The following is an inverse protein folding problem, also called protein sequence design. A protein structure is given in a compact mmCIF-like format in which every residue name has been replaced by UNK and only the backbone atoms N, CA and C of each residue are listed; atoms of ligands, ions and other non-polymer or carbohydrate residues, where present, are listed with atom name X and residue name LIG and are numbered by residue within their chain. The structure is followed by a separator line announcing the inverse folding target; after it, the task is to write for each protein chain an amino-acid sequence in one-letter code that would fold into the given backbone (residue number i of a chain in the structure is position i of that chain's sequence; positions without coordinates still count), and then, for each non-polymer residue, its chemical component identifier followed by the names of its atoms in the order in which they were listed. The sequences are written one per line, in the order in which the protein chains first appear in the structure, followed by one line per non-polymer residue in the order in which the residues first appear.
data_IF_062998620421
#
_entry.id   IF_062998620421
#
_cell.length_a   1.000
_cell.length_b   1.000
_cell.length_c   1.000
_cell.angle_alpha   90.00
_cell.angle_beta   90.00
_cell.angle_gamma   90.00
#
_symmetry.space_group_name_H-M   'P 1'
#
loop_
_entity.id
_entity.type
_entity.pdbx_description
1 polymer ?
#
# COMPACT_ATOMS: atom_id res chain seq x y z
N UNK A 1 -3.01 6.82 31.79
CA UNK A 1 -2.09 6.20 30.43
C UNK A 1 -0.79 7.06 30.53
N UNK A 2 0.20 5.74 31.27
CA UNK A 2 1.35 5.75 30.52
C UNK A 2 1.72 6.24 29.39
N UNK A 3 2.13 7.38 29.28
CA UNK A 3 2.41 7.68 28.03
C UNK A 3 4.53 7.16 27.82
N UNK A 4 4.45 6.04 26.41
CA UNK A 4 5.70 5.61 26.96
C UNK A 4 6.17 6.31 25.93
N UNK A 5 7.43 6.50 26.38
CA UNK A 5 7.90 7.74 25.73
C UNK A 5 8.96 6.49 24.56
N UNK A 6 8.92 6.81 23.27
CA UNK A 6 9.79 6.19 22.44
C UNK A 6 10.90 7.42 22.82
N UNK A 7 12.33 6.16 23.55
CA UNK A 7 13.09 6.43 23.45
C UNK A 7 13.84 6.57 21.77
N UNK A 8 13.26 7.32 20.89
CA UNK A 8 14.24 7.76 19.77
C UNK A 8 15.77 7.43 20.20
N UNK A 9 16.42 6.56 19.46
CA UNK A 9 18.29 6.62 19.46
C UNK A 9 18.24 7.64 18.42
N UNK A 10 19.49 8.60 19.52
CA UNK A 10 19.60 9.94 18.70
C UNK A 10 20.71 9.46 17.68
N UNK A 11 20.35 9.62 15.96
CA UNK A 11 21.25 9.24 15.24
C UNK A 11 20.74 7.96 14.25
N UNK A 12 20.00 7.11 14.87
CA UNK A 12 18.97 6.27 13.44
C UNK A 12 18.55 6.98 12.33
N UNK A 13 19.27 6.41 11.26
CA UNK A 13 18.51 7.01 9.78
C UNK A 13 18.12 6.16 9.05
N UNK A 14 16.59 6.15 8.87
CA UNK A 14 16.26 4.90 8.10
C UNK A 14 16.88 4.61 6.72
N UNK A 15 17.23 5.88 6.10
CA UNK A 15 18.18 5.62 4.65
C UNK A 15 17.18 5.55 3.70
N UNK A 16 16.15 5.26 3.87
CA UNK A 16 15.48 5.52 2.44
C UNK A 16 15.36 6.83 2.12
N UNK A 17 15.55 6.95 0.93
CA UNK A 17 15.39 7.73 -0.70
C UNK A 17 14.18 8.18 -0.97
N UNK A 18 13.66 9.75 -0.69
CA UNK A 18 12.40 10.11 -1.22
C UNK A 18 12.80 10.76 -2.26
N UNK A 19 11.91 11.03 -3.11
CA UNK A 19 11.36 11.55 -4.88
C UNK A 19 10.48 12.26 -5.04
N UNK A 20 9.84 13.36 -5.01
CA UNK A 20 8.78 14.41 -5.26
C UNK A 20 8.16 13.80 -6.61
N UNK A 21 7.07 13.50 -7.33
CA UNK A 21 6.62 13.46 -8.15
C UNK A 21 6.94 12.07 -8.76
N UNK A 22 6.20 11.75 -9.92
CA UNK A 22 5.82 10.29 -10.65
C UNK A 22 7.08 10.25 -11.33
N UNK A 23 7.83 8.89 -10.93
CA UNK A 23 8.55 8.59 -11.70
C UNK A 23 8.55 7.59 -12.95
N UNK A 24 9.91 7.72 -13.93
CA UNK A 24 9.56 6.68 -15.40
C UNK A 24 9.56 5.65 -15.38
N UNK A 25 8.98 4.38 -15.99
CA UNK A 25 8.51 3.43 -16.12
C UNK A 25 7.85 2.77 -15.23
N UNK A 26 7.88 1.62 -14.89
CA UNK A 26 6.34 0.43 -14.19
C UNK A 26 5.06 0.64 -14.70
N UNK A 27 4.85 -0.10 -14.27
CA UNK A 27 3.30 -0.95 -14.85
C UNK A 27 2.09 0.16 -14.40
N UNK A 28 0.91 -0.11 -15.34
CA UNK A 28 -0.19 1.14 -14.42
C UNK A 28 -0.47 -0.19 -13.05
N UNK A 29 -0.84 0.40 -11.93
CA UNK A 29 -1.46 -0.05 -10.89
C UNK A 29 -2.40 1.25 -10.46
N UNK A 30 -2.97 1.09 -10.74
CA UNK A 30 -4.77 2.34 -10.52
C UNK A 30 -5.20 1.18 -8.84
N UNK A 31 -5.79 0.22 -8.99
CA UNK A 31 -6.32 -0.63 -8.34
C UNK A 31 -4.74 -1.80 -7.92
N UNK A 32 -4.17 -2.02 -6.59
CA UNK A 32 -3.80 -3.25 -6.34
C UNK A 32 -4.38 -3.86 -5.18
N UNK A 33 -4.64 -5.22 -5.26
CA UNK A 33 -5.28 -6.01 -4.71
C UNK A 33 -4.41 -7.01 -3.82
N UNK A 34 -4.75 -6.88 -2.58
CA UNK A 34 -3.56 -7.94 -1.56
C UNK A 34 -4.15 -8.81 -0.74
N UNK A 35 -4.15 -10.24 -0.82
CA UNK A 35 -4.90 -10.90 -0.09
C UNK A 35 -3.66 -11.77 1.02
N UNK A 36 -4.48 -11.04 2.05
CA UNK A 36 -3.24 -11.76 3.34
C UNK A 36 -4.24 -13.08 3.64
N UNK A 37 -5.87 -13.70 3.58
CA UNK A 37 -6.20 -14.88 4.24
C UNK A 37 -7.65 -14.78 3.68
N UNK A 38 -8.23 -15.95 3.33
CA UNK A 38 -9.68 -16.17 2.76
C UNK A 38 -10.64 -15.26 3.16
N UNK A 39 -10.60 -14.56 4.23
CA UNK A 39 -11.27 -13.11 4.88
C UNK A 39 -10.74 -11.79 5.17
N UNK A 40 -9.44 -11.55 4.66
CA UNK A 40 -8.95 -10.37 4.73
C UNK A 40 -8.70 -10.11 3.58
N UNK A 41 -8.82 -9.11 2.49
CA UNK A 41 -7.91 -8.22 1.44
C UNK A 41 -7.87 -7.13 1.72
N UNK A 42 -6.94 -6.27 1.43
CA UNK A 42 -6.48 -5.03 1.30
C UNK A 42 -6.60 -4.35 -0.33
N UNK A 43 -7.29 -3.78 -0.28
CA UNK A 43 -7.65 -3.02 -1.88
C UNK A 43 -6.87 -1.04 -1.43
N UNK A 44 -6.27 -1.06 -2.44
CA UNK A 44 -5.58 0.61 -2.29
C UNK A 44 -5.87 0.90 -3.77
N UNK A 45 -7.01 1.79 -4.20
CA UNK A 45 -7.32 2.38 -5.01
C UNK A 45 -6.59 3.55 -5.35
N UNK A 46 -6.14 4.49 -6.36
CA UNK A 46 -5.53 5.49 -6.66
C UNK A 46 -6.71 6.21 -6.64
N UNK A 47 -6.15 7.77 -6.33
CA UNK A 47 -6.43 8.58 -6.83
C UNK A 47 -6.21 9.80 -7.32
N UNK A 48 -6.00 10.10 -8.23
CA UNK A 48 -5.16 10.98 -9.01
C UNK A 48 -5.16 12.37 -9.17
N UNK A 49 -6.32 12.51 -8.15
CA UNK A 49 -6.56 14.16 -7.81
C UNK A 49 -5.89 14.25 -6.47
N UNK A 50 -5.91 13.57 -5.40
CA UNK A 50 -5.20 13.61 -4.28
C UNK A 50 -3.51 13.26 -4.63
N UNK A 51 -3.50 12.30 -5.45
CA UNK A 51 -1.97 11.69 -6.06
C UNK A 51 -2.02 10.17 -4.27
N UNK A 52 -2.76 9.91 -4.00
CA UNK A 52 -2.70 9.05 -2.92
C UNK A 52 -3.66 7.79 -3.28
N UNK A 53 -3.39 6.25 -2.13
CA UNK A 53 -3.68 5.37 -2.18
C UNK A 53 -4.81 5.59 -1.27
N UNK A 54 -6.48 5.28 -1.64
CA UNK A 54 -7.22 5.14 -0.64
C UNK A 54 -7.16 3.57 -0.17
N UNK A 55 -7.52 3.30 1.51
CA UNK A 55 -7.13 1.90 1.32
C UNK A 55 -8.34 1.91 2.11
N UNK A 56 -8.67 0.08 1.43
CA UNK A 56 -10.11 -0.71 1.87
C UNK A 56 -9.53 -1.94 2.89
N UNK A 57 -9.61 -2.03 3.81
CA UNK A 57 -10.00 -4.03 4.24
C UNK A 57 -11.37 -4.44 4.34
N UNK A 58 -11.73 -5.93 3.92
CA UNK A 58 -12.67 -6.63 4.58
C UNK A 58 -14.24 -5.78 3.38
N UNK A 59 -13.59 -5.04 2.37
CA UNK A 59 -14.49 -4.33 1.13
C UNK A 59 -14.97 -3.32 2.21
N UNK A 60 -14.69 -3.11 2.68
CA UNK A 60 -15.01 -1.83 3.27
C UNK A 60 -13.52 -0.90 3.25
N UNK A 61 -14.19 1.21 3.32
CA UNK A 61 -13.04 1.90 3.09
C UNK A 61 -12.46 1.66 4.98
N UNK A 62 -11.10 1.59 4.99
CA UNK A 62 -10.53 1.54 6.42
C UNK A 62 -10.41 2.92 6.54
N UNK A 63 -10.98 2.99 7.82
CA UNK A 63 -10.80 4.41 8.34
C UNK A 63 -10.34 4.26 9.82
N UNK A 64 -9.63 5.91 9.82
CA UNK A 64 -8.98 5.93 11.27
C UNK A 64 -10.14 6.70 12.17
N UNK A 65 -9.75 5.68 13.19
CA UNK A 65 -10.43 5.57 14.79
C UNK A 65 -10.72 7.02 15.57
N UNK A 66 -9.54 7.71 14.98
CA UNK A 66 -9.11 9.09 15.62
C UNK A 66 -10.16 10.44 14.60
N UNK A 67 -9.71 10.44 13.50
CA UNK A 67 -10.10 11.40 12.68
C UNK A 67 -11.27 10.99 12.06
N UNK A 68 -11.92 9.75 11.93
CA UNK A 68 -13.02 9.36 11.02
C UNK A 68 -13.01 9.10 9.62
N UNK A 69 -11.57 9.69 8.90
CA UNK A 69 -11.26 9.71 7.93
C UNK A 69 -10.68 8.46 7.11
N UNK A 70 -11.29 8.01 5.52
CA UNK A 70 -10.25 7.12 5.20
C UNK A 70 -9.15 7.22 4.90
N UNK A 71 -7.94 6.17 5.55
CA UNK A 71 -6.68 6.30 5.56
C UNK A 71 -6.25 6.10 4.21
N UNK A 72 -5.35 6.77 3.42
CA UNK A 72 -5.03 7.16 2.36
C UNK A 72 -3.17 7.56 2.41
N UNK A 73 -2.85 7.03 1.54
CA UNK A 73 -1.00 6.95 1.64
C UNK A 73 -0.50 6.86 0.41
N UNK A 74 0.82 7.50 0.21
CA UNK A 74 1.14 7.91 -1.27
C UNK A 74 2.21 6.87 -1.02
N UNK A 75 2.56 6.32 -0.62
CA UNK A 75 3.49 4.72 -1.51
C UNK A 75 2.78 3.46 -0.77
N UNK A 76 2.64 2.57 -1.18
CA UNK A 76 2.29 0.84 -0.88
C UNK A 76 3.51 0.22 -1.12
N UNK A 77 3.68 -0.42 -0.24
CA UNK A 77 5.00 -1.58 -0.15
C UNK A 77 3.93 -3.09 -0.24
N UNK A 78 4.38 -3.90 -0.66
CA UNK A 78 4.42 -5.66 -0.32
C UNK A 78 5.59 -6.23 -0.72
N UNK A 79 5.68 -6.97 0.74
CA UNK A 79 6.64 -7.62 0.86
C UNK A 79 6.64 -8.66 1.25
N UNK A 80 7.26 -9.72 0.16
CA UNK A 80 7.13 -11.04 0.00
C UNK A 80 7.91 -11.73 1.07
N UNK A 81 7.53 -12.50 1.87
CA UNK A 81 8.38 -13.29 3.09
C UNK A 81 8.25 -14.42 3.41
N UNK A 82 8.53 -15.60 3.76
CA UNK A 82 8.08 -16.90 4.53
C UNK A 82 7.65 -16.43 5.89
N UNK A 83 6.53 -16.79 5.78
CA UNK A 83 5.50 -17.13 6.79
C UNK A 83 4.87 -18.53 6.81
N UNK A 84 5.09 -18.38 8.56
CA UNK A 84 4.83 -20.11 8.75
C UNK A 84 3.57 -20.05 9.97
N UNK A 85 3.02 -21.25 10.34
CA UNK A 85 2.67 -21.25 11.86
C UNK A 85 3.98 -21.95 12.71
N UNK A 86 3.33 -21.15 13.92
CA UNK A 86 4.00 -21.59 15.16
C UNK A 86 3.96 -23.05 15.48
N UNK A 87 5.04 -24.25 15.32
CA UNK A 87 4.94 -25.35 15.71
C UNK A 87 3.76 -25.36 17.03
N UNK A 88 3.36 -26.42 17.34
CA UNK A 88 2.33 -26.45 18.97
C UNK A 88 1.62 -25.61 19.15
N UNK A 89 1.58 -24.57 18.38
CA UNK A 89 0.81 -23.17 18.77
C UNK A 89 -0.54 -23.44 18.69
N UNK A 90 -1.66 -23.81 19.67
CA UNK A 90 -2.76 -23.80 19.68
C UNK A 90 -3.95 -22.54 19.21
N UNK A 91 -3.02 -21.44 19.34
CA UNK A 91 -4.00 -20.15 19.31
C UNK A 91 -3.33 -19.65 17.47
N UNK A 92 -2.88 -20.55 16.60
CA UNK A 92 -2.84 -20.19 15.17
C UNK A 92 -1.82 -19.35 14.61
N UNK A 93 -0.68 -18.60 16.11
CA UNK A 93 0.32 -17.94 15.54
C UNK A 93 0.91 -18.05 14.74
N UNK A 94 1.40 -16.80 13.82
CA UNK A 94 2.37 -17.02 12.95
C UNK A 94 4.02 -16.76 13.35
N UNK A 95 4.39 -17.60 12.40
CA UNK A 95 5.89 -16.74 12.56
C UNK A 95 6.40 -16.10 11.20
N UNK A 96 6.75 -14.49 10.84
CA UNK A 96 7.12 -14.13 10.00
C UNK A 96 8.72 -13.64 9.93
N UNK A 97 9.14 -14.10 8.47
CA UNK A 97 10.46 -13.49 8.84
C UNK A 97 10.73 -12.52 8.33
N UNK A 98 11.36 -11.15 9.31
CA UNK A 98 11.76 -10.03 9.30
C UNK A 98 13.36 -9.46 8.71
N UNK A 99 13.41 -10.32 8.38
CA UNK A 99 15.06 -10.45 8.20
C UNK A 99 15.45 -10.74 7.29
N UNK A 100 16.71 -10.66 6.51
CA UNK A 100 17.20 -11.13 5.54
C UNK A 100 16.70 -10.39 3.97
N UNK A 101 16.56 -10.96 3.10
CA UNK A 101 15.99 -9.97 1.73
C UNK A 101 14.59 -11.30 1.40
N UNK A 102 14.22 -10.53 -0.07
CA UNK A 102 13.01 -11.16 -0.63
C UNK A 102 12.86 -10.12 -1.73
N UNK A 103 11.67 -10.35 -2.57
CA UNK A 103 10.97 -9.58 -3.51
C UNK A 103 10.14 -9.25 -3.18
N UNK A 104 9.87 -7.68 -3.84
CA UNK A 104 8.30 -7.12 -3.20
C UNK A 104 7.89 -5.91 -4.52
N UNK A 105 6.92 -5.27 -4.46
CA UNK A 105 6.28 -4.33 -4.86
C UNK A 105 6.36 -2.66 -4.44
N UNK A 106 7.03 -1.70 -5.41
CA UNK A 106 6.82 -0.24 -4.71
C UNK A 106 5.73 0.05 -5.59
N UNK A 107 4.69 0.41 -4.72
CA UNK A 107 3.38 1.31 -6.02
C UNK A 107 3.16 2.71 -5.21
N UNK A 108 3.10 3.36 -6.17
CA UNK A 108 2.61 4.93 -5.82
C UNK A 108 2.41 5.66 -7.30
N UNK A 109 1.77 6.82 -7.38
CA UNK A 109 1.73 7.46 -8.16
C UNK A 109 0.93 6.90 -9.58
N UNK A 110 -0.40 5.74 -9.21
CA UNK A 110 -0.56 4.87 -10.56
C UNK A 110 0.50 3.62 -10.95
N UNK A 111 1.36 4.07 -10.07
CA UNK A 111 2.22 2.86 -11.17
C UNK A 111 3.14 1.48 -10.00
N UNK A 112 3.51 0.34 -10.50
CA UNK A 112 3.80 -0.28 -10.16
C UNK A 112 5.51 -0.43 -10.58
N UNK A 113 6.50 -0.54 -9.25
CA UNK A 113 8.12 -1.38 -9.61
C UNK A 113 7.87 -2.59 -8.49
N UNK A 114 8.73 -3.84 -9.41
CA UNK A 114 9.13 -5.06 -8.57
C UNK A 114 9.97 -4.39 -7.89
N UNK A 115 10.53 -4.61 -6.34
CA UNK A 115 11.68 -4.01 -5.78
C UNK A 115 11.97 -5.45 -5.20
N UNK A 116 13.29 -5.40 -4.66
CA UNK A 116 14.26 -6.18 -3.56
C UNK A 116 13.71 -5.60 -2.29
N UNK A 117 13.45 -6.13 -1.59
CA UNK A 117 13.85 -5.38 0.54
C UNK A 117 15.01 -6.67 1.07
N UNK A 118 15.60 -5.72 2.05
CA UNK A 118 16.58 -6.36 2.31
C UNK A 118 16.94 -5.44 4.39
N UNK A 119 17.30 -6.64 5.03
CA UNK A 119 17.28 -6.52 6.47
C UNK A 119 18.25 -7.26 7.29
N UNK A 120 19.61 -7.20 7.81
CA UNK A 120 20.60 -7.82 7.65
C UNK A 120 19.90 -8.42 9.02
N UNK A 121 19.93 -7.75 10.48
CA UNK A 121 19.63 -8.06 11.45
C UNK A 121 18.42 -7.38 12.20
N UNK A 122 17.69 -7.56 13.19
CA UNK A 122 16.53 -7.18 13.49
C UNK A 122 16.53 -5.71 14.19
N UNK A 123 17.71 -5.32 14.72
CA UNK A 123 18.32 -3.96 14.82
C UNK A 123 18.49 -3.11 13.18
N UNK A 124 18.66 -3.51 12.54
CA UNK A 124 18.95 -2.90 10.77
C UNK A 124 17.79 -2.08 10.50
N UNK A 125 18.30 -1.30 9.50
CA UNK A 125 16.91 -0.88 8.42
C UNK A 125 16.59 -1.97 7.58
N UNK A 126 15.24 -1.21 7.64
CA UNK A 126 14.71 -1.95 6.25
C UNK A 126 14.84 -1.32 5.18
N UNK A 127 15.69 -1.99 3.64
CA UNK A 127 15.99 -1.42 2.74
C UNK A 127 15.18 -1.51 1.63
N UNK A 128 15.20 -0.95 0.69
CA UNK A 128 14.67 -1.30 -0.76
C UNK A 128 15.52 -0.69 -1.88
N UNK A 129 15.50 -2.48 -3.08
CA UNK A 129 16.50 -1.30 -4.34
C UNK A 129 15.21 -1.72 -5.30
N UNK A 130 16.01 -1.56 -6.55
CA UNK A 130 15.27 -1.65 -7.91
C UNK A 130 15.89 -2.46 -8.43
N UNK A 131 15.43 -3.28 -9.44
CA UNK A 131 16.21 -4.55 -10.48
C UNK A 131 17.77 -4.22 -10.76
N UNK A 132 17.83 -2.97 -10.72
CA UNK A 132 19.18 -2.28 -11.54
C UNK A 132 20.46 -2.04 -9.61
N UNK A 133 19.63 -2.55 -8.47
CA UNK A 133 20.09 -2.85 -7.30
C UNK A 133 20.86 -1.13 -6.98
N UNK A 134 20.00 -0.15 -7.63
CA UNK A 134 19.48 1.15 -7.17
C UNK A 134 18.25 1.66 -5.89
N UNK A 135 18.63 2.24 -5.05
CA UNK A 135 17.68 2.47 -4.35
C UNK A 135 16.23 2.77 -4.49
N UNK A 136 15.40 1.94 -4.16
CA UNK A 136 13.91 2.43 -4.98
C UNK A 136 13.68 3.42 -3.83
N UNK A 137 13.01 5.03 -4.85
CA UNK A 137 12.84 6.10 -4.21
C UNK A 137 11.20 6.19 -4.09
N UNK A 138 10.71 6.43 -2.32
CA UNK A 138 9.54 6.31 -1.95
C UNK A 138 9.20 7.62 -2.40
N UNK A 139 7.79 7.84 -2.51
CA UNK A 139 7.60 9.13 -2.77
C UNK A 139 7.17 10.00 -1.13
N UNK A 140 7.00 11.32 -1.67
CA UNK A 140 6.68 12.08 0.03
C UNK A 140 5.61 12.21 0.61
N UNK A 141 5.48 11.57 1.75
CA UNK A 141 4.40 11.16 2.08
C UNK A 141 3.84 9.68 3.24
N UNK A 142 3.11 9.22 3.61
CA UNK A 142 2.53 8.12 4.15
C UNK A 142 3.18 6.96 3.15
N UNK A 143 3.83 5.85 4.03
CA UNK A 143 3.35 4.27 3.34
C UNK A 143 3.26 3.47 4.06
N UNK A 144 2.00 2.71 3.06
CA UNK A 144 1.51 1.45 3.96
C UNK A 144 2.62 0.18 3.22
N UNK A 145 2.80 -0.57 4.51
CA UNK A 145 3.60 -1.83 4.43
C UNK A 145 3.06 -3.24 4.36
N UNK A 146 2.59 -3.93 3.48
CA UNK A 146 1.91 -5.58 3.59
C UNK A 146 3.27 -5.88 3.72
N UNK A 147 3.04 -6.80 4.19
CA UNK A 147 4.32 -8.01 4.53
C UNK A 147 3.19 -9.58 4.05
N UNK A 148 3.40 -9.89 3.02
CA UNK A 148 2.77 -11.51 2.81
C UNK A 148 3.69 -12.71 2.24
N UNK A 149 2.96 -13.54 2.64
CA UNK A 149 3.51 -15.21 2.15
C UNK A 149 4.37 -14.99 0.99
N UNK A 150 5.33 -15.43 0.56
CA UNK A 150 6.13 -15.58 -0.30
C UNK A 150 5.25 -16.59 -1.52
N UNK A 151 4.69 -16.43 -2.46
CA UNK A 151 3.71 -16.98 -3.28
C UNK A 151 2.34 -16.21 -3.49
N UNK A 152 2.29 -15.74 -2.54
CA UNK A 152 0.85 -14.88 -2.29
C UNK A 152 0.18 -14.17 -3.68
N UNK A 153 -0.77 -14.41 -4.22
CA UNK A 153 -1.05 -13.75 -5.50
C UNK A 153 -1.62 -12.60 -5.32
N UNK A 154 -0.92 -11.51 -5.04
CA UNK A 154 -0.86 -10.06 -5.41
C UNK A 154 -1.51 -9.49 -6.89
N UNK A 155 -2.45 -8.72 -7.13
CA UNK A 155 -2.70 -8.20 -8.38
C UNK A 155 -3.04 -6.78 -8.40
N UNK A 156 -2.49 -6.21 -9.63
CA UNK A 156 -2.66 -4.74 -9.76
C UNK A 156 -2.98 -4.74 -11.57
N UNK A 157 -3.78 -3.32 -11.64
CA UNK A 157 -4.43 -3.39 -12.84
C UNK A 157 -4.62 -1.62 -12.85
N UNK A 158 -4.73 -1.17 -14.31
CA UNK A 158 -5.52 0.38 -14.40
C UNK A 158 -6.88 -0.03 -14.30
N UNK A 159 -7.00 1.01 -13.52
CA UNK A 159 -8.74 1.36 -13.25
C UNK A 159 -9.25 1.52 -14.67
N UNK A 160 -10.58 0.76 -15.27
CA UNK A 160 -11.29 0.81 -16.30
C UNK A 160 -11.71 2.37 -16.39
N UNK A 161 -11.05 3.22 -17.56
CA UNK A 161 -11.63 4.27 -17.97
C UNK A 161 -13.38 4.38 -18.23
N UNK A 162 -14.12 4.34 -17.50
CA UNK A 162 -15.59 4.81 -18.22
C UNK A 162 -15.60 5.76 -18.86
N UNK A 163 -15.75 4.78 -20.47
CA UNK A 163 -16.49 5.77 -21.83
C UNK A 163 -16.77 7.05 -21.48
N UNK A 164 -17.12 8.27 -21.66
CA UNK A 164 -17.13 9.44 -21.50
C UNK A 164 -18.99 9.56 -21.85
N UNK A 165 -19.22 8.59 -23.18
CA UNK A 165 -20.61 8.09 -22.91
C UNK A 165 -21.65 7.58 -21.86
N UNK A 166 -20.50 6.73 -21.07
CA UNK A 166 -21.89 6.04 -19.68
C UNK A 166 -21.51 6.59 -18.34
N UNK A 167 -20.38 7.97 -18.75
CA UNK A 167 -21.09 8.93 -17.63
C UNK A 167 -22.37 9.99 -18.01
N UNK A 168 -22.76 9.94 -19.14
CA UNK A 168 -23.46 10.22 -19.60
C UNK A 168 -25.00 9.78 -19.43
N UNK A 169 -25.06 8.55 -19.51
CA UNK A 169 -26.44 7.96 -19.11
C UNK A 169 -26.67 7.76 -17.12
N UNK A 170 -25.78 7.66 -16.75
CA UNK A 170 -26.01 8.04 -15.38
C UNK A 170 -26.70 8.96 -14.92
N UNK A 171 -25.76 10.03 -15.18
CA UNK A 171 -26.74 11.45 -15.09
C UNK A 171 -27.93 11.73 -15.29
N UNK A 172 -28.87 10.97 -16.42
CA UNK A 172 -29.69 10.78 -16.92
C UNK A 172 -30.98 9.61 -16.48
N UNK A 173 -30.30 8.79 -15.82
CA UNK A 173 -30.91 7.97 -14.63
C UNK A 173 -31.45 8.56 -13.20
N UNK A 174 -30.17 8.95 -12.59
CA UNK A 174 -30.63 9.88 -11.77
C UNK A 174 -31.31 11.22 -12.07
N UNK A 175 -32.70 11.15 -12.10
CA UNK A 175 -33.62 12.59 -11.99
C UNK A 175 -33.21 13.43 -11.47
N UNK A 176 -31.98 14.23 -11.51
CA UNK A 176 -31.73 15.62 -10.86
C UNK A 176 -32.80 16.86 -11.62
N UNK A 177 -33.76 17.01 -11.31
CA UNK A 177 -34.95 18.26 -11.40
C UNK A 177 -33.81 19.20 -10.64
N UNK A 178 -32.59 20.03 -10.95
CA UNK A 178 -32.43 21.28 -10.53
C UNK A 178 -33.92 22.40 -9.85
N UNK A 179 -33.92 22.19 -8.68
CA UNK A 179 -34.79 23.28 -8.35
C UNK A 179 -33.80 24.51 -8.00
N UNK A 180 -34.30 25.72 -9.01
CA UNK A 180 -33.65 26.53 -9.30
C UNK A 180 -35.15 27.47 -8.66
N UNK A 181 -34.47 27.93 -6.73
CA UNK A 181 -36.06 29.08 -6.54
C UNK A 181 -35.14 30.21 -6.26
N UNK A 182 -35.05 31.49 -7.03
CA UNK A 182 -35.17 32.53 -6.86
C UNK A 182 -34.43 32.97 -5.75
#
# INVERSE_FOLDING_TARGET
YQRVRLDHEEGFQVGWTFQEGPEAGGEAAEILTVPFSTYKTGVFEYDPDSGLYLVEEYGEPYVDGNTGEQVAVKNVLVLYTDVSQLSGDSAGRLKVRTTGSGGGLLVRDGLAWPITWEREGESDRLSFYREDGQPAALGVGHSYINIVKTGTEVTWAAKARRRPDEQRFYLKKCGWECYTER
#
